data_IF_904764224836
#
_entry.id   IF_904764224836
#
_cell.length_a   1.000
_cell.length_b   1.000
_cell.length_c   1.000
_cell.angle_alpha   90.00
_cell.angle_beta   90.00
_cell.angle_gamma   90.00
#
_symmetry.space_group_name_H-M   'P 1'
#
loop_
_entity.id
_entity.type
_entity.pdbx_description
1 polymer ?
#
# COMPACT_ATOMS: atom_id res chain seq x y z
N UNK A 1 13.37 -22.87 16.88
CA UNK A 1 12.25 -21.74 16.78
C UNK A 1 12.29 -21.29 15.25
N UNK A 2 13.30 -21.65 14.07
CA UNK A 2 12.73 -21.09 12.46
C UNK A 2 11.61 -22.74 11.99
N UNK A 3 12.31 -23.80 12.69
CA UNK A 3 11.36 -25.07 12.28
C UNK A 3 9.70 -24.77 13.14
N UNK A 4 9.59 -24.11 13.89
CA UNK A 4 8.50 -24.24 14.60
C UNK A 4 7.20 -22.98 13.00
N UNK A 5 8.12 -22.07 12.96
CA UNK A 5 7.89 -20.42 12.14
C UNK A 5 7.13 -21.39 10.70
N UNK A 6 8.17 -22.03 10.14
CA UNK A 6 7.81 -23.04 8.98
C UNK A 6 6.52 -23.96 8.39
N UNK A 7 6.52 -24.58 9.99
CA UNK A 7 4.97 -25.50 10.19
C UNK A 7 3.78 -24.63 10.41
N UNK A 8 3.77 -23.47 11.29
CA UNK A 8 2.95 -22.70 11.39
C UNK A 8 2.18 -21.60 10.16
N UNK A 9 3.58 -21.38 9.14
CA UNK A 9 2.91 -20.62 8.01
C UNK A 9 2.49 -22.34 7.18
N UNK A 10 2.54 -23.00 7.08
CA UNK A 10 2.51 -23.98 6.23
C UNK A 10 0.50 -24.61 6.19
N UNK A 11 0.09 -24.48 8.01
CA UNK A 11 -0.72 -24.73 8.79
C UNK A 11 -1.65 -23.28 8.70
N UNK A 12 -1.31 -22.14 8.42
CA UNK A 12 -2.19 -21.19 7.88
C UNK A 12 -2.12 -20.83 6.24
N UNK A 13 -1.76 -21.21 5.16
CA UNK A 13 -1.85 -21.60 4.56
C UNK A 13 -3.00 -22.54 3.83
N UNK A 14 -2.88 -23.49 4.59
CA UNK A 14 -3.85 -25.21 4.66
C UNK A 14 -5.20 -24.35 4.87
N UNK A 15 -5.30 -23.58 6.04
CA UNK A 15 -6.24 -23.17 6.41
C UNK A 15 -6.68 -22.10 5.86
N UNK A 16 -6.18 -21.44 5.26
CA UNK A 16 -6.68 -20.16 3.77
C UNK A 16 -7.09 -21.02 3.04
N UNK A 17 -6.61 -21.76 2.34
CA UNK A 17 -6.76 -22.79 1.11
C UNK A 17 -8.18 -23.41 1.20
N UNK A 18 -8.37 -24.59 2.49
CA UNK A 18 -9.42 -25.36 3.10
C UNK A 18 -10.55 -24.08 3.18
N UNK A 19 -10.27 -22.85 3.88
CA UNK A 19 -11.31 -22.14 3.83
C UNK A 19 -11.54 -21.71 2.75
N UNK A 20 -10.47 -20.81 1.87
CA UNK A 20 -11.26 -20.43 0.60
C UNK A 20 -12.07 -21.77 -0.34
N UNK A 21 -11.41 -23.07 0.16
CA UNK A 21 -12.47 -23.65 -0.80
C UNK A 21 -13.74 -24.29 -0.41
N UNK A 22 -13.93 -24.09 0.89
CA UNK A 22 -15.47 -24.05 1.76
C UNK A 22 -16.29 -23.36 1.32
N UNK A 23 -15.82 -21.69 1.39
CA UNK A 23 -16.59 -21.09 0.85
C UNK A 23 -17.23 -21.02 -0.53
N UNK A 24 -16.11 -21.14 -1.20
CA UNK A 24 -16.23 -21.42 -3.25
C UNK A 24 -17.64 -22.45 -3.40
N UNK A 25 -17.19 -23.86 -1.97
CA UNK A 25 -18.37 -24.92 -2.10
C UNK A 25 -19.91 -24.71 -1.72
N UNK A 26 -19.63 -23.91 -0.38
CA UNK A 26 -20.93 -23.48 0.04
C UNK A 26 -21.67 -22.55 -0.97
N UNK A 27 -20.78 -20.79 -1.58
CA UNK A 27 -21.72 -20.31 -2.65
C UNK A 27 -21.29 -20.83 -3.71
N UNK A 28 -21.37 -21.89 -4.18
CA UNK A 28 -21.26 -22.12 -5.85
C UNK A 28 -22.53 -21.51 -6.71
N UNK A 29 -23.27 -21.11 -5.88
CA UNK A 29 -24.00 -20.36 -6.83
C UNK A 29 -23.40 -18.67 -7.29
N UNK A 30 -22.81 -18.15 -6.22
CA UNK A 30 -21.95 -17.25 -6.56
C UNK A 30 -20.94 -17.38 -7.14
N UNK A 31 -20.45 -17.92 -7.39
CA UNK A 31 -18.75 -18.33 -8.07
C UNK A 31 -19.46 -18.35 -10.17
N UNK A 32 -20.52 -19.03 -9.71
CA UNK A 32 -21.09 -18.88 -11.02
C UNK A 32 -21.18 -17.73 -11.45
N UNK A 33 -22.03 -16.81 -10.80
CA UNK A 33 -22.43 -15.29 -11.00
C UNK A 33 -20.54 -14.43 -11.40
N UNK A 34 -20.20 -14.74 -10.52
CA UNK A 34 -18.96 -14.19 -10.39
C UNK A 34 -18.37 -14.99 -12.07
N UNK A 35 -18.18 -15.70 -12.42
CA UNK A 35 -17.42 -15.71 -13.56
C UNK A 35 -18.53 -15.57 -14.65
N UNK A 36 -19.89 -15.31 -14.48
CA UNK A 36 -20.44 -14.71 -15.60
C UNK A 36 -20.11 -13.52 -15.93
N UNK A 37 -20.15 -12.12 -15.00
CA UNK A 37 -19.92 -10.91 -14.73
C UNK A 37 -18.45 -11.34 -15.21
N UNK A 38 -17.79 -11.79 -15.04
CA UNK A 38 -15.95 -11.30 -15.48
C UNK A 38 -15.96 -11.90 -16.92
N UNK A 39 -16.66 -12.32 -17.61
CA UNK A 39 -16.47 -12.84 -19.22
C UNK A 39 -17.58 -11.86 -19.83
N UNK A 40 -18.92 -11.23 -19.14
CA UNK A 40 -19.75 -10.11 -19.63
C UNK A 40 -18.84 -8.59 -19.62
N UNK A 41 -17.73 -8.59 -18.34
CA UNK A 41 -17.02 -7.27 -18.37
C UNK A 41 -16.77 -6.52 -19.59
N UNK A 42 -16.95 -5.14 -19.16
CA UNK A 42 -16.69 -4.06 -20.98
C UNK A 42 -15.38 -4.03 -20.74
N UNK A 43 -14.40 -4.53 -21.68
CA UNK A 43 -13.18 -4.41 -21.81
C UNK A 43 -12.12 -3.37 -21.87
N UNK A 44 -13.11 -2.22 -22.86
CA UNK A 44 -12.83 -0.91 -22.69
C UNK A 44 -12.54 -0.10 -21.19
N UNK A 45 -13.51 -0.79 -20.38
CA UNK A 45 -13.17 -0.06 -18.57
C UNK A 45 -11.77 -0.99 -17.70
N UNK A 46 -11.52 -2.13 -18.56
CA UNK A 46 -10.74 -2.93 -17.95
C UNK A 46 -9.15 -2.44 -18.57
N UNK A 47 -9.32 -2.37 -19.36
CA UNK A 47 -8.12 -1.32 -20.36
C UNK A 47 -8.22 0.20 -19.47
N UNK A 48 -8.87 1.08 -19.28
CA UNK A 48 -8.74 1.97 -18.43
C UNK A 48 -8.57 1.80 -17.07
N UNK A 49 -8.37 0.60 -16.56
CA UNK A 49 -8.35 0.19 -14.97
C UNK A 49 -6.76 -0.47 -15.15
N UNK A 50 -6.17 -0.89 -15.94
CA UNK A 50 -4.94 -1.04 -16.19
C UNK A 50 -4.29 0.19 -16.62
N UNK A 51 -4.72 1.32 -17.64
CA UNK A 51 -3.93 2.26 -17.59
C UNK A 51 -3.87 3.27 -15.89
N UNK A 52 -4.72 3.05 -15.35
CA UNK A 52 -4.53 3.79 -13.64
C UNK A 52 -3.93 3.31 -13.24
N UNK A 53 -4.10 2.13 -13.36
CA UNK A 53 -3.13 1.12 -12.18
C UNK A 53 -1.76 0.92 -12.82
N UNK A 54 -1.47 1.15 -13.77
CA UNK A 54 0.53 1.63 -13.99
C UNK A 54 0.82 3.06 -13.83
N UNK A 55 0.07 4.29 -14.11
CA UNK A 55 0.03 5.59 -13.41
C UNK A 55 0.35 5.34 -12.31
N UNK A 56 -0.69 4.85 -11.09
CA UNK A 56 0.23 4.58 -9.76
C UNK A 56 1.73 4.33 -9.82
N UNK A 57 2.15 3.37 -10.38
CA UNK A 57 3.73 2.90 -9.95
C UNK A 57 4.15 4.17 -10.80
N UNK A 58 4.30 5.29 -11.60
CA UNK A 58 4.80 6.32 -12.22
C UNK A 58 4.57 6.93 -11.02
N UNK A 59 3.82 7.15 -10.18
CA UNK A 59 3.12 8.34 -8.89
C UNK A 59 4.28 8.14 -8.01
N UNK A 60 4.72 6.32 -7.61
CA UNK A 60 5.17 6.13 -6.70
C UNK A 60 7.22 6.29 -6.88
N UNK A 61 7.69 5.92 -8.17
CA UNK A 61 8.56 6.47 -8.89
C UNK A 61 8.78 7.72 -8.78
N UNK A 62 7.96 8.47 -8.93
CA UNK A 62 8.10 9.99 -9.04
C UNK A 62 8.10 10.88 -7.83
N UNK A 63 7.77 10.23 -6.88
CA UNK A 63 8.10 10.35 -5.34
C UNK A 63 9.07 10.74 -4.87
N UNK A 64 10.26 9.18 -5.34
CA UNK A 64 11.49 8.90 -5.60
C UNK A 64 12.54 9.88 -6.04
N UNK A 65 12.08 9.99 -7.01
CA UNK A 65 12.54 11.20 -8.28
C UNK A 65 12.79 12.44 -7.98
N UNK A 66 11.46 13.08 -7.31
CA UNK A 66 11.60 14.28 -6.57
C UNK A 66 12.43 14.31 -5.02
N UNK A 67 12.26 13.36 -4.65
CA UNK A 67 13.58 13.55 -3.24
C UNK A 67 14.89 13.37 -3.94
N UNK A 68 15.07 12.03 -4.84
CA UNK A 68 16.45 12.77 -4.53
C UNK A 68 17.25 13.63 -5.75
N UNK A 69 16.13 13.91 -6.77
CA UNK A 69 16.40 15.00 -7.38
C UNK A 69 17.25 16.38 -6.68
N UNK A 70 16.18 16.64 -5.53
CA UNK A 70 16.29 17.63 -4.69
C UNK A 70 17.60 17.39 -3.72
N UNK A 71 18.68 16.19 -3.47
CA UNK A 71 19.08 15.30 -2.55
C UNK A 71 20.26 15.88 -3.57
N UNK A 72 20.14 16.52 -5.02
CA UNK A 72 21.53 16.16 -6.06
C UNK A 72 22.02 14.86 -6.10
N UNK A 73 21.00 13.97 -6.65
CA UNK A 73 21.38 12.46 -6.31
C UNK A 73 20.39 12.05 -7.10
N UNK A 74 20.23 12.71 -8.95
CA UNK A 74 19.35 12.44 -9.76
C UNK A 74 19.41 10.92 -10.34
N UNK A 75 18.39 10.09 -10.26
CA UNK A 75 18.18 8.62 -10.76
C UNK A 75 17.29 8.86 -11.73
N UNK A 76 17.38 7.92 -12.96
CA UNK A 76 16.70 7.69 -14.30
C UNK A 76 15.01 6.76 -13.56
N UNK A 77 14.44 7.68 -14.75
CA UNK A 77 13.30 7.25 -14.25
C UNK A 77 12.61 5.59 -14.15
N UNK A 78 13.65 5.45 -15.00
CA UNK A 78 13.71 3.73 -15.75
C UNK A 78 13.87 2.61 -14.22
N UNK A 79 14.96 3.13 -13.71
CA UNK A 79 15.53 2.30 -12.58
C UNK A 79 14.32 2.84 -11.76
N UNK A 80 14.20 3.71 -11.55
CA UNK A 80 13.06 4.26 -10.31
C UNK A 80 12.04 3.49 -10.16
N UNK A 81 11.71 3.36 -11.73
CA UNK A 81 10.20 2.07 -11.57
C UNK A 81 10.34 0.67 -11.60
N UNK A 82 11.36 0.48 -11.92
CA UNK A 82 12.22 -1.20 -11.97
C UNK A 82 12.01 -1.30 -10.37
N UNK A 83 12.99 -0.35 -9.45
CA UNK A 83 12.83 -0.37 -7.59
C UNK A 83 11.74 -0.65 -7.68
N UNK A 84 10.75 0.18 -8.00
CA UNK A 84 8.86 0.48 -7.24
C UNK A 84 8.28 -0.79 -7.46
N UNK A 85 8.85 -1.59 -8.83
CA UNK A 85 8.19 -2.89 -9.24
C UNK A 85 8.85 -4.06 -8.12
N UNK A 86 9.97 -4.15 -8.00
CA UNK A 86 10.92 -4.74 -7.27
C UNK A 86 10.41 -5.29 -5.61
N UNK A 87 10.33 -3.18 -5.37
CA UNK A 87 9.75 -3.12 -3.86
C UNK A 87 8.58 -4.01 -3.86
N UNK A 88 7.64 -3.33 -4.66
CA UNK A 88 6.51 -3.62 -4.33
C UNK A 88 5.76 -5.47 -4.21
N UNK A 89 6.77 -6.34 -4.74
CA UNK A 89 7.32 -7.80 -5.22
C UNK A 89 7.81 -8.20 -3.64
N UNK A 90 8.95 -7.19 -3.39
CA UNK A 90 9.17 -7.88 -2.19
C UNK A 90 8.20 -7.75 -0.57
N UNK A 91 7.46 -6.93 -0.88
CA UNK A 91 6.54 -6.19 0.21
C UNK A 91 5.31 -7.39 0.17
N UNK A 92 4.71 -7.72 -1.03
CA UNK A 92 3.69 -9.19 -0.87
C UNK A 92 4.29 -10.48 -0.72
N UNK A 93 5.48 -10.73 -1.51
CA UNK A 93 6.05 -12.05 -0.88
C UNK A 93 6.81 -12.36 0.53
N UNK A 94 6.95 -11.59 1.01
CA UNK A 94 7.74 -11.33 2.07
C UNK A 94 6.73 -10.55 3.07
N UNK A 95 6.44 -11.65 4.31
CA UNK A 95 5.25 -10.56 5.17
C UNK A 95 6.00 -10.34 6.00
N UNK A 96 6.50 -9.35 6.15
CA UNK A 96 7.24 -8.13 7.19
C UNK A 96 6.77 -6.47 7.44
N UNK A 97 5.34 -6.78 7.14
CA UNK A 97 4.85 -5.65 7.31
C UNK A 97 5.69 -4.29 6.39
N UNK A 98 5.88 -4.96 5.22
CA UNK A 98 6.51 -3.41 4.05
C UNK A 98 8.40 -2.97 4.39
N UNK A 99 8.50 -3.52 5.91
CA UNK A 99 10.30 -3.65 6.08
C UNK A 99 10.63 -4.08 5.24
N UNK A 100 10.95 -5.24 4.22
CA UNK A 100 11.42 -6.23 3.17
C UNK A 100 11.85 -5.02 2.27
N UNK A 101 10.90 -4.54 1.67
CA UNK A 101 10.61 -3.60 0.16
C UNK A 101 11.66 -2.23 1.02
N UNK A 102 11.24 -1.91 2.07
CA UNK A 102 11.82 -0.59 2.56
C UNK A 102 13.77 -0.83 2.48
N UNK A 103 13.66 -2.24 3.07
CA UNK A 103 15.48 -2.22 3.18
C UNK A 103 15.92 -2.39 1.59
N UNK A 104 15.58 -2.90 0.52
CA UNK A 104 15.85 -3.54 -0.61
C UNK A 104 15.34 -2.35 -1.15
N UNK A 105 14.53 -1.20 -1.16
CA UNK A 105 14.53 0.81 -1.14
C UNK A 105 15.94 1.24 -1.26
N UNK A 106 16.31 1.05 -0.39
CA UNK A 106 17.82 1.65 0.65
C UNK A 106 18.98 0.61 -0.13
N UNK A 107 18.90 0.25 0.11
CA UNK A 107 20.39 -0.86 -0.51
C UNK A 107 20.10 -1.04 -1.90
N UNK A 108 19.25 -0.77 -2.84
CA UNK A 108 19.12 -0.57 -4.41
C UNK A 108 20.09 0.85 -4.57
N UNK A 109 18.95 1.76 -3.70
CA UNK A 109 19.44 3.06 -4.06
C UNK A 109 20.78 3.15 -4.07
N UNK A 110 21.48 2.44 -2.83
CA UNK A 110 23.15 2.81 -2.57
C UNK A 110 23.81 2.46 -3.82
N UNK A 111 23.05 0.95 -4.05
CA UNK A 111 23.69 0.34 -5.52
C UNK A 111 23.92 1.10 -6.61
N UNK A 112 22.85 1.99 -7.00
CA UNK A 112 22.74 2.79 -8.15
C UNK A 112 23.55 4.16 -8.14
N UNK A 113 24.36 4.11 -6.25
CA UNK A 113 25.25 5.47 -6.22
C UNK A 113 24.99 6.56 -5.51
N UNK A 114 23.50 6.07 -5.60
CA UNK A 114 22.64 7.48 -4.50
C UNK A 114 23.36 7.07 -2.80
N UNK A 115 23.93 8.37 -2.36
CA UNK A 115 24.48 8.49 -1.02
C UNK A 115 23.52 8.08 0.04
N UNK A 116 23.98 7.39 1.34
CA UNK A 116 22.92 6.57 2.05
C UNK A 116 22.03 7.49 2.38
N UNK A 117 22.59 8.57 3.16
CA UNK A 117 21.44 9.21 3.71
C UNK A 117 20.61 9.77 2.96
N UNK A 118 21.05 10.10 1.73
CA UNK A 118 19.63 10.92 0.84
C UNK A 118 18.57 9.44 0.45
N UNK A 119 18.77 7.90 0.38
CA UNK A 119 18.17 6.83 0.39
C UNK A 119 17.34 6.86 1.62
N UNK A 120 17.99 7.46 3.10
CA UNK A 120 17.39 7.03 4.05
C UNK A 120 16.15 8.14 3.85
N UNK A 121 16.98 9.37 3.32
CA UNK A 121 15.44 10.59 3.72
C UNK A 121 14.48 10.08 2.43
N UNK A 122 15.00 9.41 1.02
CA UNK A 122 13.80 9.31 0.55
C UNK A 122 12.66 7.85 1.14
N UNK A 123 13.37 7.04 2.05
CA UNK A 123 12.06 6.53 2.71
C UNK A 123 11.88 6.99 3.76
N UNK A 124 12.18 8.25 4.51
CA UNK A 124 11.04 8.47 5.32
C UNK A 124 10.21 9.65 4.92
N UNK A 125 11.02 10.79 4.04
CA UNK A 125 10.10 10.92 3.42
C UNK A 125 8.37 10.32 2.97
N UNK A 126 8.47 9.13 1.83
CA UNK A 126 7.75 8.32 1.88
C UNK A 126 6.59 7.77 3.19
N UNK A 127 7.17 7.70 4.11
CA UNK A 127 6.64 7.15 5.01
C UNK A 127 6.01 8.37 5.86
N UNK A 128 6.61 9.44 5.75
CA UNK A 128 5.67 10.61 6.05
C UNK A 128 4.54 10.99 5.28
N UNK A 129 4.72 10.91 4.27
CA UNK A 129 3.67 11.52 3.34
C UNK A 129 2.71 10.66 2.90
N UNK A 130 2.96 8.99 3.03
CA UNK A 130 1.69 8.23 3.16
C UNK A 130 0.99 8.01 4.11
N UNK A 131 1.16 8.18 5.18
CA UNK A 131 0.46 8.51 6.39
C UNK A 131 -0.68 9.98 6.25
N UNK A 132 0.46 10.88 6.05
CA UNK A 132 -0.63 11.73 5.78
C UNK A 132 -1.69 12.13 4.58
N UNK A 133 -1.20 11.64 3.73
CA UNK A 133 -2.12 11.08 2.34
C UNK A 133 -3.52 9.99 3.07
N UNK A 134 -3.22 9.27 3.57
CA UNK A 134 -4.27 8.18 4.37
C UNK A 134 -5.18 9.14 5.52
N UNK A 135 -4.39 10.05 6.31
CA UNK A 135 -5.24 10.70 7.22
C UNK A 135 -5.79 12.11 6.19
N UNK A 136 -5.49 12.38 5.54
CA UNK A 136 -6.31 13.35 4.54
C UNK A 136 -7.64 12.53 3.38
N UNK A 137 -7.31 11.22 2.84
CA UNK A 137 -8.25 10.59 2.32
C UNK A 137 -8.76 9.94 3.87
N UNK A 138 -9.07 10.10 5.21
CA UNK A 138 -10.09 9.04 6.26
C UNK A 138 -10.46 10.46 5.87
N UNK A 139 -10.33 11.33 6.32
CA UNK A 139 -10.83 12.72 6.66
C UNK A 139 -12.21 13.36 5.77
N UNK A 140 -11.45 13.06 4.53
CA UNK A 140 -12.48 12.75 3.12
C UNK A 140 -13.52 11.74 3.06
N UNK A 141 -13.07 10.72 3.92
CA UNK A 141 -13.64 9.63 3.54
C UNK A 141 -15.29 9.90 4.95
N UNK A 142 -14.94 10.76 5.96
CA UNK A 142 -15.80 11.05 6.75
C UNK A 142 -16.89 11.92 6.50
N UNK A 143 -16.09 13.29 5.76
CA UNK A 143 -16.82 13.97 5.38
C UNK A 143 -18.35 13.27 4.07
N UNK A 144 -17.73 12.01 3.19
CA UNK A 144 -18.26 11.44 2.39
C UNK A 144 -19.64 10.51 2.79
N UNK A 145 -19.38 9.98 4.25
CA UNK A 145 -20.53 9.42 4.84
C UNK A 145 -21.04 10.58 5.66
N UNK A 146 -20.51 11.18 5.99
CA UNK A 146 -21.72 12.11 7.07
C UNK A 146 -22.84 12.57 6.05
N UNK A 147 -22.27 13.28 5.02
CA UNK A 147 -22.98 13.67 3.88
C UNK A 147 -23.90 13.16 3.20
N UNK A 148 -23.60 11.79 3.11
CA UNK A 148 -24.86 10.31 2.84
C UNK A 148 -25.21 9.72 4.07
N UNK A 149 -25.45 10.55 4.86
CA UNK A 149 -25.94 10.00 6.35
C UNK A 149 -25.87 8.20 6.58
N UNK A 150 -24.71 7.83 6.18
CA UNK A 150 -24.18 6.61 6.39
C UNK A 150 -23.23 6.02 7.73
N UNK A 151 -23.19 7.45 8.66
CA UNK A 151 -22.25 7.56 9.45
C UNK A 151 -22.61 6.20 10.56
N UNK A 152 -21.72 4.98 11.14
CA UNK A 152 -21.93 4.52 12.39
C UNK A 152 -20.81 4.23 13.15
N UNK A 153 -21.59 4.56 14.30
CA UNK A 153 -20.54 5.00 15.81
C UNK A 153 -19.29 4.04 15.88
N UNK A 154 -19.63 2.75 15.21
CA UNK A 154 -18.13 1.40 14.82
C UNK A 154 -17.28 2.36 13.69
N UNK A 155 -17.56 3.08 12.79
CA UNK A 155 -17.23 3.05 11.54
C UNK A 155 -16.34 4.39 12.30
N UNK A 156 -16.86 5.35 12.70
CA UNK A 156 -16.67 6.41 13.00
C UNK A 156 -15.33 6.70 14.02
N UNK A 157 -14.90 5.55 15.05
CA UNK A 157 -14.38 5.14 16.01
C UNK A 157 -13.30 4.71 15.19
N UNK A 158 -13.67 3.20 14.07
CA UNK A 158 -12.10 3.50 13.74
C UNK A 158 -11.61 4.21 12.64
N UNK A 159 -11.85 5.30 11.95
CA UNK A 159 -11.48 5.89 11.27
C UNK A 159 -10.87 7.03 12.24
N UNK A 160 -11.39 7.51 13.31
CA UNK A 160 -10.71 8.36 14.38
C UNK A 160 -9.52 7.87 15.11
N UNK A 161 -9.54 6.56 15.51
CA UNK A 161 -8.47 5.37 15.85
C UNK A 161 -7.54 5.45 14.70
N UNK A 162 -7.57 5.28 13.56
CA UNK A 162 -6.49 5.22 12.25
C UNK A 162 -6.06 6.40 12.50
N UNK A 163 -6.51 7.90 12.48
CA UNK A 163 -6.62 8.99 12.38
C UNK A 163 -5.61 9.60 13.49
N UNK A 164 -5.88 9.11 14.56
CA UNK A 164 -4.86 9.29 15.68
C UNK A 164 -3.24 8.32 14.94
N UNK A 165 -3.47 6.84 15.11
CA UNK A 165 -2.37 6.52 14.14
C UNK A 165 -1.52 6.97 12.54
N UNK A 166 -2.38 7.31 11.69
CA UNK A 166 -1.63 8.04 11.25
C UNK A 166 -1.39 9.21 11.25
N UNK A 167 -1.51 10.21 12.20
CA UNK A 167 -1.21 11.15 12.69
C UNK A 167 -0.17 10.99 12.93
N UNK A 168 0.06 10.38 14.26
CA UNK A 168 0.89 9.81 15.19
C UNK A 168 2.81 9.42 14.89
N UNK A 169 2.61 8.62 13.65
CA UNK A 169 3.31 8.25 12.84
C UNK A 169 4.58 9.22 11.86
N UNK A 170 4.31 10.15 11.33
CA UNK A 170 4.69 10.61 10.72
C UNK A 170 5.16 11.74 11.73
N UNK A 171 4.49 12.11 13.05
CA UNK A 171 4.88 13.07 14.38
C UNK A 171 6.29 12.24 14.99
N UNK A 172 6.02 11.11 15.26
CA UNK A 172 6.85 10.17 15.61
C UNK A 172 7.65 9.94 14.88
N UNK A 173 7.84 9.84 13.31
CA UNK A 173 9.46 9.78 12.43
C UNK A 173 9.64 10.90 12.61
N UNK A 174 8.88 12.19 12.40
CA UNK A 174 10.04 13.60 13.00
C UNK A 174 10.50 13.75 13.97
N UNK A 175 10.24 13.33 15.11
CA UNK A 175 10.60 13.23 16.19
C UNK A 175 11.28 12.75 16.68
N UNK A 176 11.71 11.30 16.38
CA UNK A 176 12.74 10.40 16.21
C UNK A 176 14.00 11.14 15.52
N UNK A 177 13.48 11.78 14.57
CA UNK A 177 14.81 12.39 13.22
C UNK A 177 15.30 13.98 14.29
N UNK A 178 14.71 14.34 14.75
CA UNK A 178 15.03 15.21 15.82
C UNK A 178 16.35 15.04 16.67
N UNK A 179 15.40 13.66 17.55
CA UNK A 179 16.77 12.97 18.82
C UNK A 179 17.75 12.03 18.13
N UNK A 180 17.06 11.63 16.94
CA UNK A 180 18.38 10.41 16.51
C UNK A 180 19.86 11.37 16.27
N UNK A 181 20.05 12.46 16.12
CA UNK A 181 20.77 13.43 15.94
C UNK A 181 21.65 14.11 17.08
N UNK A 182 21.04 14.30 18.15
CA UNK A 182 21.27 14.73 19.36
C UNK A 182 21.93 13.82 20.75
N UNK A 183 21.21 12.64 20.83
CA UNK A 183 21.12 11.39 21.86
C UNK A 183 20.15 10.50 22.00
N UNK A 184 20.56 9.19 21.34
CA UNK A 184 19.75 8.00 21.80
C UNK A 184 19.68 7.82 23.17
N UNK A 185 18.27 7.94 23.52
CA UNK A 185 17.94 7.96 24.44
C UNK A 185 18.44 6.21 25.39
N UNK A 186 18.80 6.32 26.64
CA UNK A 186 19.54 4.93 27.19
C UNK A 186 18.88 3.50 27.41
N UNK A 187 17.18 3.74 27.34
CA UNK A 187 16.65 2.87 27.54
C UNK A 187 16.20 2.48 25.71
N UNK A 188 16.66 3.21 25.23
CA UNK A 188 16.58 2.55 23.53
C UNK A 188 17.67 1.99 23.12
N UNK A 189 19.20 2.44 23.77
CA UNK A 189 20.36 2.02 23.60
C UNK A 189 20.61 0.64 23.81
N UNK A 190 19.70 -0.07 24.54
CA UNK A 190 19.76 -1.49 25.17
C UNK A 190 19.23 -2.37 24.33
N UNK A 191 18.48 -2.04 23.66
CA UNK A 191 18.32 -2.80 22.34
C UNK A 191 18.66 -2.67 20.64
N UNK A 192 19.62 -3.49 20.47
CA UNK A 192 20.54 -3.17 19.77
C UNK A 192 20.47 -3.20 18.38
N UNK A 193 18.69 -3.45 17.85
CA UNK A 193 18.14 -3.41 16.50
C UNK A 193 17.78 -2.27 16.70
N UNK A 194 16.96 -1.73 17.97
CA UNK A 194 16.23 -0.09 17.81
C UNK A 194 16.96 0.83 17.98
N UNK A 195 18.62 0.55 18.46
CA UNK A 195 19.66 1.58 18.07
C UNK A 195 20.13 1.70 17.01
N UNK A 196 20.15 0.74 16.17
CA UNK A 196 20.63 0.53 14.91
C UNK A 196 20.01 1.29 13.89
N UNK A 197 18.50 0.96 13.75
CA UNK A 197 17.11 1.82 13.36
C UNK A 197 17.24 3.42 13.57
N UNK A 198 17.76 3.67 15.07
CA UNK A 198 17.42 5.15 15.03
C UNK A 198 18.48 5.96 15.01
N UNK A 199 20.09 5.16 14.40
CA UNK A 199 21.05 5.68 14.10
C UNK A 199 20.99 5.63 12.47
N UNK A 200 20.03 4.51 11.90
CA UNK A 200 19.92 4.74 10.31
C UNK A 200 18.84 6.33 10.13
N UNK A 201 17.86 6.14 10.95
CA UNK A 201 16.98 7.61 10.92
C UNK A 201 17.90 8.88 10.81
N UNK A 202 18.58 9.22 11.92
CA UNK A 202 19.44 10.29 11.95
C UNK A 202 20.87 10.26 10.92
N UNK A 203 20.99 9.37 9.96
CA UNK A 203 21.59 9.53 8.70
C UNK A 203 20.92 10.75 7.54
N UNK A 204 19.67 10.82 7.64
CA UNK A 204 18.89 11.15 6.47
C UNK A 204 19.34 13.09 7.09
N UNK A 205 19.73 13.42 5.70
CA UNK A 205 19.56 15.09 6.23
C UNK A 205 18.56 15.88 6.71
N UNK A 206 18.78 16.85 7.17
CA UNK A 206 17.52 17.92 8.32
C UNK A 206 16.80 18.66 7.12
N UNK A 207 17.93 19.00 6.17
CA UNK A 207 17.34 19.78 4.79
C UNK A 207 16.53 18.95 3.88
N UNK A 208 16.49 17.58 3.81
CA UNK A 208 15.44 17.07 2.66
C UNK A 208 14.08 16.63 4.09
N UNK A 209 14.41 15.90 4.91
CA UNK A 209 13.23 15.76 5.93
C UNK A 209 12.66 16.37 6.11
N UNK A 210 13.03 17.82 6.62
CA UNK A 210 12.38 19.07 7.18
C UNK A 210 11.45 19.87 5.68
N UNK A 211 11.98 19.55 4.73
CA UNK A 211 11.51 20.73 3.36
C UNK A 211 9.92 20.23 3.45
N UNK A 212 8.85 21.58 3.55
CA UNK A 212 7.86 21.50 3.81
C UNK A 212 6.87 21.40 1.82
N UNK A 213 7.48 22.04 1.60
CA UNK A 213 7.71 21.72 0.03
C UNK A 213 7.73 20.40 -0.49
N UNK A 214 8.63 19.54 0.10
CA UNK A 214 9.14 18.16 -0.10
C UNK A 214 8.09 17.39 0.16
N UNK A 215 7.37 17.30 1.76
CA UNK A 215 6.39 16.62 2.09
C UNK A 215 5.17 16.82 1.83
N UNK A 216 5.07 17.74 1.21
CA UNK A 216 3.56 19.20 0.77
C UNK A 216 3.44 17.95 -0.67
N UNK A 217 4.72 18.15 -1.60
CA UNK A 217 4.87 17.43 -2.78
C UNK A 217 4.59 15.99 -3.09
N UNK A 218 5.29 15.02 -2.26
CA UNK A 218 5.40 14.04 -1.92
C UNK A 218 3.74 13.43 -1.65
N UNK A 219 3.40 14.22 -0.32
CA UNK A 219 1.99 13.78 -0.28
C UNK A 219 1.11 13.84 -1.21
N UNK A 220 1.10 14.84 -1.80
CA UNK A 220 0.05 14.97 -3.14
C UNK A 220 0.02 14.18 -4.14
N UNK A 221 1.31 13.55 -4.77
CA UNK A 221 1.61 12.59 -5.29
C UNK A 221 1.35 11.75 -4.77
N UNK A 222 1.18 11.14 -3.65
CA UNK A 222 0.63 9.98 -2.95
C UNK A 222 -0.68 9.91 -3.07
N UNK A 223 -1.47 11.31 -2.46
CA UNK A 223 -2.62 11.00 -2.63
C UNK A 223 -3.43 10.71 -4.24
N UNK A 224 -2.63 11.33 -5.20
CA UNK A 224 -3.27 11.26 -6.36
C UNK A 224 -3.07 9.59 -6.69
N UNK A 225 -1.99 8.64 -6.09
CA UNK A 225 -2.35 7.37 -6.46
C UNK A 225 -3.21 6.71 -5.48
N UNK A 226 -3.61 7.40 -4.80
CA UNK A 226 -4.30 6.98 -3.88
C UNK A 226 -5.80 7.18 -4.75
N UNK A 227 -6.07 8.02 -4.98
CA UNK A 227 -7.27 8.98 -5.81
C UNK A 227 -7.09 7.66 -7.15
N UNK A 228 -5.99 7.46 -8.06
CA UNK A 228 -6.00 6.45 -9.24
C UNK A 228 -6.44 5.23 -8.42
N UNK A 229 -6.14 4.88 -7.28
CA UNK A 229 -6.74 3.35 -6.71
C UNK A 229 -8.29 3.21 -6.29
N UNK A 230 -8.80 4.21 -6.19
CA UNK A 230 -10.15 4.42 -5.78
C UNK A 230 -10.69 4.27 -7.02
N UNK A 231 -10.66 4.99 -8.49
CA UNK A 231 -10.50 4.99 -9.39
C UNK A 231 -11.12 3.30 -10.14
N UNK A 232 -9.53 2.91 -10.06
CA UNK A 232 -9.66 1.97 -10.53
C UNK A 232 -10.45 0.66 -9.80
N UNK A 233 -10.79 1.32 -8.70
CA UNK A 233 -12.30 0.13 -7.76
C UNK A 233 -13.44 0.47 -8.42
N UNK A 234 -13.74 1.92 -9.03
CA UNK A 234 -14.77 2.43 -9.57
C UNK A 234 -14.91 1.76 -10.65
N UNK A 235 -13.21 2.24 -11.69
CA UNK A 235 -13.59 1.30 -13.23
C UNK A 235 -14.24 -0.38 -13.06
N UNK A 236 -13.31 -0.80 -11.99
CA UNK A 236 -13.91 -2.24 -12.16
C UNK A 236 -15.84 -2.71 -11.89
N UNK A 237 -16.50 -1.41 -10.97
CA UNK A 237 -17.71 -2.00 -10.91
C UNK A 237 -18.66 -1.62 -12.18
N UNK A 238 -17.84 -0.26 -12.90
CA UNK A 238 -18.59 0.43 -14.11
C UNK A 238 -18.12 -0.79 -15.39
N UNK A 239 -16.77 -1.66 -15.00
CA UNK A 239 -16.86 -2.83 -16.01
C UNK A 239 -17.67 -3.82 -16.58
N UNK A 240 -18.06 -3.85 -14.86
CA UNK A 240 -19.26 -5.36 -14.57
C UNK A 240 -20.96 -4.53 -14.91
N UNK A 241 -20.94 -3.74 -15.04
CA UNK A 241 -21.99 -2.80 -15.95
C UNK A 241 -23.05 -2.71 -14.04
N UNK A 242 -21.86 -2.11 -13.30
CA UNK A 242 -22.83 -1.93 -12.06
C UNK A 242 -22.75 -0.24 -11.75
N UNK A 243 -23.69 0.20 -11.91
CA UNK A 243 -24.24 1.89 -11.31
C UNK A 243 -23.53 2.23 -10.16
N UNK A 244 -22.48 2.67 -9.44
CA UNK A 244 -22.83 3.16 -7.94
C UNK A 244 -22.10 3.98 -8.02
N UNK A 245 -22.59 4.89 -7.07
CA UNK A 245 -21.76 6.95 -6.94
C UNK A 245 -20.56 6.28 -7.12
N UNK A 246 -19.95 7.74 -7.73
CA UNK A 246 -18.18 7.71 -7.52
C UNK A 246 -17.62 7.52 -6.15
N UNK A 247 -17.98 8.25 -5.38
CA UNK A 247 -17.36 7.94 -3.63
C UNK A 247 -17.72 6.32 -3.46
N UNK A 248 -18.49 5.56 -4.10
CA UNK A 248 -18.58 3.76 -3.33
C UNK A 248 -16.81 3.37 -3.68
N UNK A 249 -16.34 3.17 -5.09
CA UNK A 249 -15.48 3.15 -5.09
C UNK A 249 -14.05 3.50 -4.02
N UNK A 250 -14.06 5.11 -4.06
CA UNK A 250 -13.20 5.50 -2.76
C UNK A 250 -13.56 4.98 -1.80
N UNK A 251 -14.93 5.37 -1.32
CA UNK A 251 -15.20 4.47 0.42
C UNK A 251 -14.95 3.20 0.74
N UNK A 252 -15.12 2.56 -0.37
CA UNK A 252 -14.73 0.89 -0.29
C UNK A 252 -12.81 0.65 -0.15
N UNK A 253 -12.53 1.69 -0.97
CA UNK A 253 -10.72 1.48 -1.20
C UNK A 253 -10.46 1.76 0.23
N UNK A 254 -10.63 2.87 0.04
CA UNK A 254 -9.81 3.98 1.51
C UNK A 254 -10.09 3.05 2.73
N UNK A 255 -11.16 2.72 3.18
CA UNK A 255 -11.28 2.18 4.46
C UNK A 255 -10.62 0.27 4.26
N UNK A 256 -10.97 -0.37 3.37
CA UNK A 256 -11.04 -1.32 2.91
C UNK A 256 -8.80 -1.38 3.36
N UNK A 257 -8.35 -0.33 2.72
CA UNK A 257 -7.21 -0.53 3.20
C UNK A 257 -6.71 0.33 4.16
N UNK A 258 -7.82 1.14 5.47
CA UNK A 258 -7.63 1.57 6.38
C UNK A 258 -7.41 0.25 7.63
N UNK A 259 -8.21 -0.73 7.16
CA UNK A 259 -8.47 -1.93 7.93
C UNK A 259 -7.66 -3.27 7.49
N UNK A 260 -6.52 -3.35 6.45
CA UNK A 260 -5.11 -3.79 6.13
C UNK A 260 -4.26 -3.23 6.95
N UNK A 261 -3.52 -1.76 7.36
CA UNK A 261 -3.18 -1.01 7.76
C UNK A 261 -3.09 -1.58 9.39
N UNK A 262 -4.45 -1.73 9.94
CA UNK A 262 -4.74 -1.68 11.18
C UNK A 262 -4.91 -3.64 11.69
N UNK A 263 -4.54 -4.25 10.50
CA UNK A 263 -5.03 -5.70 10.75
C UNK A 263 -3.27 -6.46 10.62
N UNK A 264 -3.85 -7.51 11.89
CA UNK A 264 -2.26 -8.38 11.70
C UNK A 264 -1.97 -9.52 10.38
N UNK A 265 -3.14 -9.28 9.56
CA UNK A 265 -3.29 -10.15 8.55
C UNK A 265 -2.46 -9.68 7.27
N UNK A 266 -1.12 -10.75 6.79
CA UNK A 266 -0.17 -10.21 5.78
C UNK A 266 -1.05 -9.71 4.77
N UNK A 267 -0.54 -8.92 3.67
CA UNK A 267 -1.41 -8.55 2.81
C UNK A 267 -2.33 -7.96 2.53
N UNK A 268 -3.35 -7.90 3.82
CA UNK A 268 -4.17 -8.03 4.26
C UNK A 268 -5.58 -9.15 3.20
N UNK A 269 -5.09 -10.08 3.19
CA UNK A 269 -5.65 -11.08 1.95
C UNK A 269 -6.94 -11.44 3.35
N UNK A 270 -8.01 -11.42 2.97
CA UNK A 270 -9.68 -11.89 3.59
C UNK A 270 -10.06 -10.18 4.22
N UNK A 271 -9.09 -9.60 4.61
CA UNK A 271 -9.49 -8.35 5.44
C UNK A 271 -9.92 -7.20 4.42
N UNK A 272 -8.95 -7.26 3.45
CA UNK A 272 -9.40 -5.88 2.51
C UNK A 272 -10.77 -6.17 1.60
N UNK A 273 -10.88 -7.76 1.07
CA UNK A 273 -11.66 -7.88 0.19
C UNK A 273 -13.33 -8.08 1.61
N UNK A 274 -12.96 -8.70 2.69
CA UNK A 274 -14.27 -8.49 3.66
C UNK A 274 -14.94 -7.10 3.71
N UNK A 275 -13.44 -5.96 4.16
CA UNK A 275 -14.38 -4.61 4.28
C UNK A 275 -14.70 -4.11 2.95
N UNK A 276 -14.08 -4.32 1.64
CA UNK A 276 -14.21 -3.62 0.65
C UNK A 276 -15.26 -4.18 0.21
N UNK A 277 -16.34 -5.30 0.22
CA UNK A 277 -17.39 -5.96 -0.19
C UNK A 277 -18.27 -5.13 1.08
N UNK A 278 -18.34 -5.13 2.32
CA UNK A 278 -19.34 -4.63 3.09
C UNK A 278 -19.04 -3.38 2.72
N UNK A 279 -18.32 -2.19 2.34
CA UNK A 279 -18.26 -1.06 1.88
C UNK A 279 -19.50 -0.31 0.66
N UNK A 280 -18.96 -1.25 -0.46
CA UNK A 280 -19.63 -1.78 -1.76
C UNK A 280 -21.04 -1.70 -1.28
N UNK A 281 -21.24 -2.81 -0.79
CA UNK A 281 -22.61 -2.86 -0.30
C UNK A 281 -23.73 -2.00 0.71
N UNK A 282 -23.07 -1.21 1.56
CA UNK A 282 -23.15 -0.19 2.32
C UNK A 282 -23.93 1.09 1.08
N UNK A 283 -23.33 0.93 -0.07
CA UNK A 283 -23.73 2.45 -0.78
C UNK A 283 -24.65 0.79 -2.16
N UNK A 284 -25.60 0.10 -1.53
CA UNK A 284 -26.52 -0.54 -2.54
C UNK A 284 -25.60 -2.04 -3.73
N UNK A 285 -24.85 -1.54 -3.79
CA UNK A 285 -24.04 -2.90 -4.78
C UNK A 285 -24.43 -4.27 -4.08
N UNK A 286 -24.94 -5.14 -5.11
CA UNK A 286 -25.04 -6.29 -5.10
C UNK A 286 -23.77 -7.19 -4.64
N UNK A 287 -23.67 -8.20 -3.56
CA UNK A 287 -22.90 -8.98 -3.11
C UNK A 287 -21.72 -9.37 -4.00
N UNK A 288 -22.92 -10.31 -5.09
CA UNK A 288 -21.59 -10.88 -5.97
C UNK A 288 -21.20 -9.67 -7.01
N UNK A 289 -21.69 -9.06 -6.83
CA UNK A 289 -21.01 -7.83 -8.36
C UNK A 289 -19.89 -6.53 -6.82
N UNK A 290 -20.42 -6.60 -5.78
CA UNK A 290 -18.85 -6.25 -4.73
C UNK A 290 -17.80 -6.75 -4.54
N UNK A 291 -18.27 -8.13 -4.56
CA UNK A 291 -17.45 -9.43 -4.84
C UNK A 291 -16.11 -9.42 -5.96
N UNK A 292 -17.02 -9.38 -7.18
CA UNK A 292 -16.18 -9.44 -8.62
C UNK A 292 -16.05 -8.27 -8.76
N UNK A 293 -15.91 -7.00 -8.14
CA UNK A 293 -15.64 -5.77 -8.08
C UNK A 293 -14.09 -5.44 -7.68
N UNK A 294 -13.97 -6.28 -6.09
CA UNK A 294 -13.24 -5.99 -5.70
C UNK A 294 -12.29 -7.55 -5.59
N UNK A 295 -12.20 -8.80 -6.11
CA UNK A 295 -11.37 -9.42 -6.88
C UNK A 295 -10.77 -9.09 -8.08
N UNK A 296 -11.61 -8.32 -8.78
CA UNK A 296 -11.19 -7.70 -9.92
C UNK A 296 -9.95 -6.87 -9.62
N UNK A 297 -10.10 -5.72 -8.47
CA UNK A 297 -9.24 -4.47 -8.23
C UNK A 297 -8.33 -5.17 -7.66
N UNK A 298 -8.23 -6.49 -6.39
CA UNK A 298 -6.65 -7.03 -6.66
C UNK A 298 -6.19 -8.23 -7.46
N UNK A 299 -6.58 -8.05 -8.73
CA UNK A 299 -6.18 -8.73 -10.13
C UNK A 299 -5.38 -7.68 -10.32
N UNK A 300 -5.53 -6.61 -10.45
CA UNK A 300 -5.12 -5.40 -10.92
C UNK A 300 -3.60 -4.56 -10.09
N UNK A 301 -4.16 -4.46 -8.48
CA UNK A 301 -3.23 -3.88 -7.71
C UNK A 301 -2.35 -4.80 -6.86
N UNK A 302 -2.35 -6.57 -6.97
CA UNK A 302 -2.05 -7.23 -5.97
C UNK A 302 -1.20 -7.99 -7.32
N UNK A 303 -1.98 -8.84 -8.06
CA UNK A 303 -1.56 -10.13 -8.97
C UNK A 303 -0.95 -8.97 -10.25
N UNK A 304 -1.33 -7.94 -10.70
CA UNK A 304 -0.31 -7.51 -11.91
C UNK A 304 0.94 -7.33 -11.73
N UNK A 305 1.82 -6.57 -10.62
CA UNK A 305 2.73 -6.25 -10.60
C UNK A 305 3.46 -7.19 -9.88
N UNK A 306 3.30 -8.08 -9.19
CA UNK A 306 3.86 -9.94 -9.09
C UNK A 306 4.33 -10.17 -10.61
N UNK A 307 4.36 -10.32 -11.44
CA UNK A 307 4.95 -10.53 -12.94
C UNK A 307 5.83 -10.18 -12.83
N UNK A 308 5.83 -8.45 -13.39
CA UNK A 308 7.01 -7.81 -13.77
C UNK A 308 7.78 -7.22 -12.50
N UNK A 309 7.56 -7.50 -11.04
CA UNK A 309 8.13 -7.65 -10.18
C UNK A 309 9.15 -8.91 -9.62
N UNK A 310 8.78 -10.03 -10.03
CA UNK A 310 9.36 -11.05 -9.95
C UNK A 310 10.24 -11.49 -10.76
N UNK A 311 10.00 -10.97 -12.11
CA UNK A 311 11.32 -10.48 -13.46
C UNK A 311 12.07 -9.94 -13.29
N UNK A 312 11.52 -9.07 -12.37
CA UNK A 312 12.93 -7.73 -12.21
C UNK A 312 14.17 -8.42 -11.04
N UNK A 313 13.12 -8.55 -9.88
CA UNK A 313 14.08 -9.24 -8.78
C UNK A 313 14.84 -10.08 -9.26
N UNK A 314 14.61 -11.08 -10.32
CA UNK A 314 15.22 -12.23 -10.33
C UNK A 314 16.51 -11.83 -11.25
N UNK A 315 16.07 -11.31 -12.12
CA UNK A 315 17.55 -10.23 -12.81
C UNK A 315 18.49 -9.78 -11.93
N UNK A 316 18.21 -8.71 -10.69
CA UNK A 316 18.55 -8.05 -10.05
C UNK A 316 19.31 -8.95 -9.07
N UNK A 317 18.88 -9.84 -8.85
CA UNK A 317 19.66 -11.30 -7.32
C UNK A 317 20.90 -11.96 -8.34
N UNK A 318 21.05 -11.57 -9.80
CA UNK A 318 22.37 -12.28 -10.23
C UNK A 318 23.89 -12.40 -9.92
N UNK A 319 24.16 -12.89 -9.54
CA UNK A 319 25.51 -12.15 -9.10
C UNK A 319 26.44 -11.22 -10.90
N UNK A 320 26.45 -10.07 -10.12
CA UNK A 320 27.40 -9.51 -11.36
C UNK A 320 28.58 -10.45 -12.07
N UNK A 321 28.34 -10.94 -13.34
CA UNK A 321 29.46 -11.80 -13.88
C UNK A 321 30.63 -11.17 -14.19
N UNK A 322 32.17 -11.34 -13.13
CA UNK A 322 32.95 -11.04 -13.13
C UNK A 322 33.68 -10.81 -14.30
#
# INVERSE_FOLDING_TARGET
MAKFFETWRGWLLAALLVGGIIVAVVHWGDVKQFAKLLTEAKPLWLLVATILQLGTYFGLAAQWWVVLRRGRSPEGVGDLLRLTFAKHFADQVVPTAGVSGNVLLVDRLVTLGVPRSNAVAALLLQVIAYYLSYALGALWVLVVLWWKSRMSFLLSGAVIIFLVVACGIPALTLWLHRRGQERIPRWIARWSKAKHFFELIGEAPRELVRDPWLIGCITLLNLAVFIADAATMQTCLIALGVHAPLSAGYVAFMIASIAVILGPIPMGLGSFEAVSIAMLRLFGVPFEAALSATLLFRGFTLWLPLIPGGILLREEMKPAEA
#
